data_IF_297314675832
#
_entry.id   IF_297314675832
#
_cell.length_a   1.000
_cell.length_b   1.000
_cell.length_c   1.000
_cell.angle_alpha   90.00
_cell.angle_beta   90.00
_cell.angle_gamma   90.00
#
_symmetry.space_group_name_H-M   'P 1'
#
loop_
_entity.id
_entity.type
_entity.pdbx_description
1 polymer ?
#
# COMPACT_ATOMS: atom_id res chain seq x y z
N UNK A 1 -0.22 23.88 8.46
CA UNK A 1 0.69 23.22 9.84
C UNK A 1 2.18 22.77 9.66
N UNK A 2 2.89 23.38 10.62
CA UNK A 2 4.20 23.03 10.49
C UNK A 2 4.60 21.28 10.11
N UNK A 3 5.36 21.43 8.86
CA UNK A 3 5.52 19.69 8.64
C UNK A 3 6.39 18.98 10.02
N UNK A 4 5.94 17.76 9.71
CA UNK A 4 7.45 16.99 10.59
C UNK A 4 7.75 16.18 10.17
N UNK A 5 9.06 15.61 10.65
CA UNK A 5 9.72 14.73 10.03
C UNK A 5 9.72 13.70 11.64
N UNK A 6 9.46 12.07 11.29
CA UNK A 6 9.46 11.08 12.24
C UNK A 6 9.74 9.62 11.82
N UNK A 7 10.14 8.87 13.04
CA UNK A 7 10.33 7.84 12.34
C UNK A 7 9.59 6.76 12.48
N UNK A 8 9.26 5.68 12.21
CA UNK A 8 8.22 4.99 12.26
C UNK A 8 9.39 3.40 12.46
N UNK A 9 8.89 2.82 13.32
CA UNK A 9 9.61 1.13 13.66
C UNK A 9 8.51 0.21 13.40
N UNK A 10 9.44 -0.48 11.92
CA UNK A 10 9.63 -1.52 11.06
C UNK A 10 10.11 -2.18 10.43
N UNK A 11 10.17 -3.27 10.71
CA UNK A 11 11.46 -4.35 10.45
C UNK A 11 11.39 -4.94 8.94
N UNK A 12 10.19 -4.35 8.16
CA UNK A 12 9.68 -4.69 6.83
C UNK A 12 9.12 -3.56 6.04
N UNK A 13 8.82 -3.97 4.94
CA UNK A 13 8.34 -2.66 4.16
C UNK A 13 6.70 -2.88 4.25
N UNK A 14 6.39 -4.35 4.51
CA UNK A 14 5.00 -4.33 4.96
C UNK A 14 4.63 -3.52 6.19
N UNK A 15 5.26 -3.88 7.92
CA UNK A 15 4.93 -3.48 8.84
C UNK A 15 5.12 -1.79 8.79
N UNK A 16 5.83 -1.18 7.62
CA UNK A 16 6.37 0.12 7.47
C UNK A 16 4.84 0.70 6.52
N UNK A 17 4.11 -0.09 5.86
CA UNK A 17 3.01 0.15 5.18
C UNK A 17 1.76 0.26 5.77
N UNK A 18 1.92 -0.94 6.84
CA UNK A 18 0.34 -0.73 8.24
C UNK A 18 0.48 0.49 9.07
N UNK A 19 1.69 0.99 9.27
CA UNK A 19 1.77 2.39 10.27
C UNK A 19 1.61 3.74 9.31
N UNK A 20 1.80 3.66 8.00
CA UNK A 20 1.27 4.63 7.40
C UNK A 20 -0.52 4.44 7.07
N UNK A 21 -1.08 3.69 6.59
CA UNK A 21 -2.22 3.36 6.80
C UNK A 21 -3.01 4.24 7.51
N UNK A 22 -2.58 3.88 8.75
CA UNK A 22 -3.24 5.31 10.22
C UNK A 22 -2.83 6.02 10.35
N UNK A 23 -1.70 6.85 9.43
CA UNK A 23 -1.09 8.33 9.59
C UNK A 23 -2.54 9.40 8.27
N UNK A 24 -3.31 9.87 8.60
CA UNK A 24 -4.21 10.30 8.33
C UNK A 24 -3.99 10.81 6.50
N UNK A 25 -4.84 9.90 5.97
CA UNK A 25 -4.89 10.09 4.89
C UNK A 25 -5.30 11.44 4.14
N UNK A 26 -4.94 12.85 4.47
CA UNK A 26 -5.41 13.95 3.59
C UNK A 26 -5.44 13.83 2.13
N UNK A 27 -6.46 13.19 1.85
CA UNK A 27 -6.11 12.59 0.44
C UNK A 27 -5.92 13.59 -0.52
N UNK A 28 -6.21 15.06 -0.56
CA UNK A 28 -5.58 16.23 -1.17
C UNK A 28 -4.54 16.36 -1.46
N UNK A 29 -3.79 15.43 -0.23
CA UNK A 29 -2.49 16.32 -0.68
C UNK A 29 -1.27 15.17 -1.10
N UNK A 30 -0.61 15.48 -2.01
CA UNK A 30 0.51 14.16 -2.74
C UNK A 30 1.41 13.77 -1.79
N UNK A 31 0.99 12.66 -2.51
CA UNK A 31 2.28 11.74 -1.50
C UNK A 31 3.07 10.87 -2.38
N UNK A 32 4.65 10.62 -1.43
CA UNK A 32 5.35 10.08 -2.05
C UNK A 32 5.92 8.96 -1.44
N UNK A 33 6.33 8.00 -2.21
CA UNK A 33 6.99 6.62 -1.34
C UNK A 33 8.29 6.22 -1.99
N UNK A 34 9.63 5.94 -1.12
CA UNK A 34 11.15 5.53 -1.45
C UNK A 34 10.83 4.63 -0.77
N UNK A 35 11.42 3.61 -2.29
CA UNK A 35 11.45 2.02 -1.57
C UNK A 35 12.14 1.37 -2.10
N UNK A 36 13.23 0.49 -1.04
CA UNK A 36 14.25 -0.41 -1.82
C UNK A 36 13.27 -1.63 -2.86
N UNK A 37 12.07 -1.69 -2.77
CA UNK A 37 11.66 -2.56 -3.87
C UNK A 37 11.17 -1.27 -5.09
N UNK A 38 11.24 -2.36 -6.14
CA UNK A 38 10.63 -1.36 -7.33
C UNK A 38 8.89 -1.53 -7.25
N UNK A 39 8.44 -1.00 -8.10
CA UNK A 39 7.18 -0.19 -8.27
C UNK A 39 6.59 -1.38 -8.48
N UNK A 40 6.86 -2.63 -9.11
CA UNK A 40 6.25 -3.78 -9.42
C UNK A 40 5.96 -4.44 -8.72
N UNK A 41 6.70 -4.48 -7.15
CA UNK A 41 6.30 -5.25 -5.92
C UNK A 41 5.67 -4.72 -5.29
N UNK A 42 5.21 -3.61 -5.13
CA UNK A 42 4.83 -2.33 -4.38
C UNK A 42 3.42 -2.53 -4.76
N UNK A 43 2.98 -2.38 -6.05
CA UNK A 43 1.63 -2.50 -6.61
C UNK A 43 1.08 -3.89 -5.73
N UNK A 44 1.23 -4.73 -5.11
CA UNK A 44 0.80 -5.48 -4.37
C UNK A 44 0.39 -5.07 -2.70
N UNK A 45 1.13 -4.08 -2.37
CA UNK A 45 1.13 -3.42 -0.61
C UNK A 45 0.49 -2.37 -1.12
N UNK A 46 0.74 -1.17 -2.07
CA UNK A 46 0.20 -0.39 -2.05
C UNK A 46 -0.52 0.41 -2.92
N UNK A 47 -1.85 1.48 -2.73
CA UNK A 47 -2.41 1.86 -3.54
C UNK A 47 -1.73 2.61 -4.35
N UNK A 48 -0.35 2.50 -5.42
CA UNK A 48 -0.04 3.64 -5.99
C UNK A 48 -0.60 4.28 -7.27
N UNK A 49 -2.67 4.09 -7.21
CA UNK A 49 -2.55 5.25 -7.69
C UNK A 49 -2.73 6.33 -7.30
N UNK A 50 -2.80 6.52 -6.05
CA UNK A 50 -2.76 7.77 -5.07
C UNK A 50 -1.39 7.96 -4.62
N UNK A 51 -0.20 7.86 -4.71
CA UNK A 51 0.57 7.82 -4.52
C UNK A 51 1.80 7.52 -5.41
N UNK A 52 2.72 8.57 -5.27
CA UNK A 52 4.00 8.46 -6.23
C UNK A 52 5.43 7.51 -5.73
N UNK A 53 5.62 6.10 -6.28
CA UNK A 53 6.40 5.26 -5.73
C UNK A 53 7.52 5.78 -6.50
N UNK A 54 9.06 5.81 -6.06
CA UNK A 54 10.73 5.72 -6.17
C UNK A 54 11.42 4.70 -5.87
N UNK A 55 11.95 4.33 -6.83
CA UNK A 55 12.95 2.85 -6.62
C UNK A 55 13.94 3.07 -6.04
N UNK A 56 14.62 3.08 -5.07
CA UNK A 56 15.43 3.13 -3.99
C UNK A 56 17.51 2.34 -4.71
N UNK A 57 17.76 2.45 -5.90
CA UNK A 57 18.63 1.45 -6.62
C UNK A 57 19.41 2.06 -7.30
N UNK A 58 20.72 1.47 -6.99
CA UNK A 58 22.09 1.51 -7.99
C UNK A 58 21.63 1.91 -9.96
N UNK A 59 20.91 0.92 -10.14
CA UNK A 59 19.75 0.79 -11.36
C UNK A 59 19.64 2.50 -11.84
N UNK A 60 19.95 3.25 -12.94
CA UNK A 60 19.42 4.46 -13.44
C UNK A 60 18.25 4.40 -14.30
N UNK A 61 17.24 4.37 -14.11
CA UNK A 61 15.75 4.52 -14.86
C UNK A 61 15.14 5.52 -14.69
N UNK A 62 13.48 5.11 -15.31
CA UNK A 62 12.94 6.05 -15.03
C UNK A 62 12.10 5.78 -13.88
N UNK A 63 12.14 6.71 -12.62
CA UNK A 63 11.27 6.72 -11.34
C UNK A 63 12.82 5.97 -10.55
N UNK A 64 13.73 5.58 -10.41
CA UNK A 64 14.82 5.89 -9.64
C UNK A 64 15.19 6.91 -8.94
N UNK A 65 15.79 6.24 -7.55
CA UNK A 65 16.68 7.28 -7.14
C UNK A 65 17.67 6.20 -6.43
N UNK A 66 19.21 7.30 -6.76
CA UNK A 66 20.40 6.23 -6.62
C UNK A 66 20.58 6.77 -5.04
N UNK A 67 21.19 5.90 -4.08
CA UNK A 67 21.30 5.65 -2.94
C UNK A 67 22.74 6.18 -2.88
N UNK A 68 22.66 7.55 -3.21
CA UNK A 68 23.69 8.65 -2.94
C UNK A 68 23.01 9.97 -2.08
N UNK A 69 23.70 10.49 -0.97
CA UNK A 69 23.16 10.97 -0.07
C UNK A 69 22.67 12.57 -0.84
N UNK A 70 23.36 12.88 -1.42
CA UNK A 70 23.47 14.42 -2.33
C UNK A 70 22.66 14.13 -3.03
N UNK A 71 21.91 12.88 -4.27
CA UNK A 71 21.03 12.91 -4.85
C UNK A 71 18.93 12.27 -4.35
N UNK A 72 19.44 11.85 -2.67
CA UNK A 72 18.24 12.02 -1.97
C UNK A 72 17.78 13.14 -1.78
N UNK A 73 18.61 13.76 -0.89
CA UNK A 73 18.66 15.71 -0.44
C UNK A 73 18.38 15.98 -1.11
N UNK A 74 18.58 16.30 -3.05
CA UNK A 74 17.91 17.27 -3.89
C UNK A 74 16.91 16.58 -4.27
N UNK A 75 16.61 14.98 -3.92
CA UNK A 75 14.86 14.91 -4.38
C UNK A 75 14.22 15.11 -3.25
N UNK A 76 14.45 15.06 -1.95
CA UNK A 76 13.54 15.54 -0.91
C UNK A 76 13.55 16.72 -0.58
N UNK A 77 14.47 17.95 -1.06
CA UNK A 77 14.41 18.91 -0.95
C UNK A 77 13.22 19.65 -2.05
N UNK A 78 13.53 19.06 -3.42
CA UNK A 78 12.40 19.43 -4.49
C UNK A 78 11.45 19.04 -4.43
N UNK A 79 10.91 17.74 -3.73
CA UNK A 79 9.62 16.92 -3.11
C UNK A 79 8.95 18.20 -2.35
N UNK A 80 9.64 18.16 -1.23
CA UNK A 80 8.71 19.56 -0.16
C UNK A 80 8.93 20.71 -0.75
N UNK A 81 9.15 21.88 -1.79
CA UNK A 81 9.53 22.67 -2.19
C UNK A 81 8.08 22.53 -2.87
N UNK A 82 7.95 21.63 -3.59
CA UNK A 82 6.57 21.41 -4.49
C UNK A 82 5.68 21.36 -4.01
N UNK A 83 5.20 20.98 -2.62
CA UNK A 83 4.23 21.20 -1.95
C UNK A 83 3.75 19.18 -1.57
N UNK A 84 4.55 18.57 -1.67
CA UNK A 84 4.38 16.91 -1.56
C UNK A 84 3.98 17.13 -0.05
N UNK A 85 2.62 16.62 0.31
CA UNK A 85 1.99 16.45 1.74
C UNK A 85 2.97 15.62 2.78
N UNK A 86 2.63 13.75 2.46
CA UNK A 86 3.91 13.47 3.19
C UNK A 86 4.71 12.03 2.16
N UNK A 87 5.95 11.86 2.93
CA UNK A 87 7.10 11.44 2.32
C UNK A 87 7.39 10.10 3.23
N UNK A 88 7.19 9.06 2.87
CA UNK A 88 7.35 7.79 3.24
C UNK A 88 8.65 7.48 2.82
N UNK A 89 9.60 7.00 3.14
CA UNK A 89 10.87 6.36 3.14
C UNK A 89 11.78 5.60 3.72
N UNK A 90 11.84 4.54 3.20
CA UNK A 90 12.42 3.19 3.50
C UNK A 90 13.79 3.02 3.72
N UNK A 91 14.35 2.05 4.54
CA UNK A 91 15.68 1.66 3.58
C UNK A 91 16.89 2.40 4.38
N UNK A 92 16.86 3.34 5.69
CA UNK A 92 17.65 4.36 5.87
C UNK A 92 18.81 3.41 6.94
N UNK A 93 18.70 2.02 7.67
CA UNK A 93 19.78 1.14 7.60
C UNK A 93 20.71 0.64 6.74
N UNK A 94 20.48 0.46 5.22
CA UNK A 94 20.58 0.32 3.93
C UNK A 94 21.74 1.59 3.68
N UNK A 95 20.85 3.02 3.90
CA UNK A 95 21.84 4.22 3.45
C UNK A 95 22.85 4.29 4.87
N UNK A 96 22.62 3.46 6.05
CA UNK A 96 23.46 4.00 6.96
C UNK A 96 24.73 3.06 6.75
N UNK A 97 24.05 1.72 6.06
CA UNK A 97 25.62 1.06 5.89
C UNK A 97 25.85 1.16 4.78
N UNK A 98 25.68 1.94 3.94
CA UNK A 98 26.66 2.64 2.94
C UNK A 98 27.27 3.13 3.11
N UNK A 99 26.86 4.50 3.85
CA UNK A 99 27.57 6.14 3.70
C UNK A 99 27.93 6.44 5.47
N UNK A 100 27.77 5.30 6.32
CA UNK A 100 28.14 5.52 8.00
C UNK A 100 26.84 6.27 8.80
N UNK A 101 26.73 6.09 10.04
CA UNK A 101 26.07 6.44 10.67
C UNK A 101 25.77 8.38 10.37
N UNK A 102 26.96 8.96 10.95
CA UNK A 102 27.67 10.27 11.12
C UNK A 102 26.69 10.98 10.00
N UNK A 103 27.00 10.51 8.27
CA UNK A 103 26.55 11.12 7.77
C UNK A 103 24.95 11.00 6.96
N UNK A 104 24.70 10.28 7.28
CA UNK A 104 22.83 10.06 7.37
C UNK A 104 22.48 11.00 8.36
N UNK A 105 23.38 10.80 9.51
CA UNK A 105 22.70 11.87 10.52
C UNK A 105 22.67 13.26 10.34
N UNK A 106 23.63 13.81 9.72
CA UNK A 106 23.88 14.99 9.57
C UNK A 106 22.99 15.80 8.26
N UNK A 107 22.70 14.57 7.37
CA UNK A 107 21.38 14.77 5.98
C UNK A 107 20.50 14.50 7.01
N UNK A 108 19.96 13.78 8.12
CA UNK A 108 18.07 14.15 8.42
C UNK A 108 18.63 15.45 9.47
N UNK A 109 19.41 15.86 10.04
CA UNK A 109 19.70 17.36 10.24
C UNK A 109 19.19 18.35 9.58
N UNK A 110 19.97 18.45 8.58
CA UNK A 110 19.54 19.42 7.66
C UNK A 110 18.18 18.98 6.83
N UNK A 111 17.85 17.99 6.89
CA UNK A 111 16.11 17.50 6.57
C UNK A 111 14.91 18.02 7.35
N UNK A 112 15.26 17.63 9.01
CA UNK A 112 14.46 18.13 9.79
C UNK A 112 14.23 19.52 9.56
N UNK A 113 15.44 20.63 9.59
CA UNK A 113 15.26 22.01 9.70
C UNK A 113 14.50 22.50 8.53
N UNK A 114 14.58 22.02 7.28
CA UNK A 114 13.78 22.09 6.42
C UNK A 114 12.12 21.58 6.38
N UNK A 115 11.99 20.84 6.93
CA UNK A 115 10.46 19.90 6.75
C UNK A 115 9.86 20.77 7.76
N UNK A 116 10.83 21.31 9.03
CA UNK A 116 9.98 22.17 9.84
C UNK A 116 9.44 23.62 10.02
N UNK A 117 10.05 24.47 8.12
CA UNK A 117 9.94 25.44 7.47
C UNK A 117 8.33 24.97 6.34
N UNK A 118 8.30 23.73 6.37
CA UNK A 118 7.29 23.43 5.15
C UNK A 118 5.49 23.00 5.37
N UNK A 119 4.72 22.57 4.76
CA UNK A 119 3.84 21.80 5.61
C UNK A 119 4.06 20.49 5.43
N UNK A 120 4.73 19.88 4.46
CA UNK A 120 5.12 18.53 4.18
C UNK A 120 5.46 17.59 5.44
N UNK A 121 5.40 16.47 5.82
CA UNK A 121 5.90 15.41 6.78
C UNK A 121 6.77 14.50 5.96
N UNK A 122 7.99 13.87 7.09
CA UNK A 122 8.52 12.89 5.82
C UNK A 122 8.91 11.77 7.59
N UNK A 123 8.25 10.45 7.05
CA UNK A 123 8.52 9.85 7.94
C UNK A 123 9.55 8.47 7.19
N UNK A 124 10.48 7.36 8.27
CA UNK A 124 11.49 7.13 8.05
C UNK A 124 11.14 5.57 8.77
N UNK A 125 11.03 5.19 7.96
CA UNK A 125 11.29 3.41 8.60
C UNK A 125 12.80 3.18 8.81
N UNK A 126 12.49 2.91 10.21
CA UNK A 126 14.07 2.33 11.13
C UNK A 126 13.43 1.04 11.76
N UNK A 127 14.51 -0.08 11.81
CA UNK A 127 14.34 -1.14 13.27
C UNK A 127 15.28 -0.90 14.32
N UNK A 128 14.09 -1.11 15.30
CA UNK A 128 14.65 -0.49 17.20
C UNK A 128 16.23 -1.55 17.03
N UNK A 129 16.74 -2.52 16.66
CA UNK A 129 17.93 -3.40 16.75
C UNK A 129 19.10 -2.81 15.41
N UNK A 130 18.39 -2.24 14.56
CA UNK A 130 19.36 -1.54 13.66
C UNK A 130 20.59 -1.08 14.03
N UNK A 131 20.77 0.08 15.39
CA UNK A 131 21.86 1.16 15.60
C UNK A 131 21.82 0.26 17.05
N UNK A 132 23.23 0.86 17.43
CA UNK A 132 23.47 0.82 18.56
C UNK A 132 22.68 2.37 19.84
N UNK A 133 22.57 1.97 21.12
CA UNK A 133 22.18 2.55 22.10
C UNK A 133 22.50 4.12 21.77
N UNK A 134 23.44 4.49 21.04
CA UNK A 134 23.89 6.30 21.34
C UNK A 134 23.57 6.24 19.61
N UNK A 135 23.95 5.63 18.66
CA UNK A 135 23.10 5.88 17.68
C UNK A 135 22.26 6.28 17.82
N UNK A 136 21.11 5.30 18.23
CA UNK A 136 19.56 5.52 18.30
C UNK A 136 19.10 6.52 18.73
N UNK A 137 19.80 6.98 20.09
CA UNK A 137 19.19 8.00 20.62
C UNK A 137 19.37 9.27 19.93
N UNK A 138 20.75 9.55 18.90
CA UNK A 138 20.91 10.33 18.34
C UNK A 138 19.95 10.59 17.19
N UNK A 139 19.99 9.51 16.51
CA UNK A 139 18.59 9.14 15.21
C UNK A 139 17.08 9.92 16.05
N UNK A 140 16.57 9.49 17.10
CA UNK A 140 15.00 10.13 17.50
C UNK A 140 15.64 11.36 18.44
N UNK A 141 16.91 12.23 18.15
CA UNK A 141 16.75 13.60 18.84
C UNK A 141 16.21 13.97 17.08
N UNK A 142 16.73 14.20 16.29
CA UNK A 142 16.41 14.73 15.11
C UNK A 142 15.23 14.05 13.99
N UNK A 143 14.85 12.42 14.58
CA UNK A 143 13.36 12.39 13.66
C UNK A 143 12.66 11.23 14.76
N UNK A 144 12.37 12.07 15.64
CA UNK A 144 11.36 11.43 16.65
C UNK A 144 10.30 10.06 16.38
N UNK A 145 10.37 9.70 17.31
CA UNK A 145 9.58 8.47 16.89
C UNK A 145 7.97 8.88 16.93
N UNK A 146 7.27 8.66 16.07
CA UNK A 146 6.10 8.02 15.58
C UNK A 146 5.08 7.81 16.58
N UNK A 147 4.24 8.32 17.86
CA UNK A 147 3.70 7.68 18.53
C UNK A 147 2.08 7.70 18.12
N UNK A 148 1.48 6.49 17.42
CA UNK A 148 0.21 6.71 17.92
C UNK A 148 -0.48 7.25 19.13
N UNK A 149 -0.99 8.01 19.10
CA UNK A 149 -2.05 8.14 19.94
C UNK A 149 -3.14 7.39 19.89
N UNK A 150 -3.29 6.19 20.72
CA UNK A 150 -4.28 5.49 20.60
C UNK A 150 -5.25 6.63 21.22
N UNK A 151 -6.42 7.70 20.53
CA UNK A 151 -7.24 7.83 21.10
C UNK A 151 -8.18 6.67 21.56
N UNK A 152 -8.63 7.02 23.14
CA UNK A 152 -9.33 6.41 23.95
C UNK A 152 -10.91 6.59 22.79
N UNK A 153 -11.35 5.32 22.69
CA UNK A 153 -12.55 5.13 22.11
C UNK A 153 -13.63 6.44 22.80
N UNK A 154 -13.83 8.01 22.18
CA UNK A 154 -15.19 8.74 22.49
C UNK A 154 -15.90 8.29 21.78
N UNK A 155 -16.32 7.07 22.12
CA UNK A 155 -18.14 7.18 21.45
C UNK A 155 -18.44 8.33 21.25
N UNK A 156 -18.67 8.78 19.81
CA UNK A 156 -19.58 9.95 19.29
C UNK A 156 -20.44 9.54 18.62
N UNK A 157 -21.83 8.76 18.73
CA UNK A 157 -23.08 8.58 18.57
C UNK A 157 -23.07 10.11 17.62
N UNK A 158 -23.22 9.82 16.16
CA UNK A 158 -23.24 10.87 15.49
C UNK A 158 -24.06 10.51 14.33
N UNK A 159 -25.30 10.02 14.56
CA UNK A 159 -26.71 10.31 13.33
C UNK A 159 -26.47 10.09 11.76
N UNK A 160 -27.41 8.77 11.95
CA UNK A 160 -27.22 8.21 10.34
C UNK A 160 -28.08 9.81 10.10
N UNK A 161 -27.86 9.91 8.09
CA UNK A 161 -27.78 10.83 7.84
C UNK A 161 -27.35 11.06 6.35
N UNK A 162 -27.73 10.33 5.02
CA UNK A 162 -27.01 10.54 3.61
C UNK A 162 -25.71 10.81 3.64
N UNK A 163 -25.00 10.11 3.17
CA UNK A 163 -23.80 10.12 2.15
C UNK A 163 -24.38 10.04 0.42
N UNK A 164 -24.71 11.14 -0.20
CA UNK A 164 -24.18 11.39 -1.20
C UNK A 164 -23.34 10.68 -2.32
N UNK A 165 -23.77 9.70 -2.63
CA UNK A 165 -22.52 9.26 -3.93
C UNK A 165 -21.75 9.84 -5.02
N UNK A 166 -20.89 10.36 -4.26
CA UNK A 166 -20.42 12.12 -5.56
C UNK A 166 -19.06 10.75 -6.17
N UNK A 167 -19.34 10.67 -7.71
CA UNK A 167 -18.31 10.52 -8.63
C UNK A 167 -16.89 10.49 -7.93
N UNK A 168 -16.19 9.41 -7.75
CA UNK A 168 -14.80 9.56 -7.16
C UNK A 168 -14.01 9.44 -8.84
N UNK A 169 -13.51 10.58 -8.62
CA UNK A 169 -12.54 11.49 -9.94
C UNK A 169 -11.96 9.83 -10.79
N UNK A 170 -11.71 9.77 -11.78
CA UNK A 170 -11.32 9.08 -13.00
C UNK A 170 -10.33 9.26 -13.17
N UNK A 171 -9.16 8.60 -12.36
CA UNK A 171 -7.87 8.67 -12.49
C UNK A 171 -7.93 7.41 -13.42
N UNK A 172 -7.11 8.09 -14.83
CA UNK A 172 -6.95 6.40 -15.45
C UNK A 172 -5.93 5.42 -15.07
N UNK A 173 -6.11 4.54 -14.55
CA UNK A 173 -5.20 3.65 -14.25
C UNK A 173 -5.27 2.71 -15.95
N UNK A 174 -4.32 2.84 -16.42
CA UNK A 174 -4.15 2.02 -17.61
C UNK A 174 -3.80 0.47 -16.77
N UNK A 175 -4.81 -0.25 -16.72
CA UNK A 175 -5.73 -1.54 -16.37
C UNK A 175 -4.81 -2.34 -17.63
N UNK A 176 -4.03 -3.28 -17.10
CA UNK A 176 -3.85 -4.47 -17.94
C UNK A 176 -5.10 -5.23 -18.47
N UNK A 177 -5.46 -5.16 -19.50
CA UNK A 177 -6.39 -5.81 -20.20
C UNK A 177 -6.68 -7.13 -20.74
N UNK A 178 -7.15 -8.06 -20.75
CA UNK A 178 -7.49 -8.94 -21.45
C UNK A 178 -7.65 -9.22 -22.64
N UNK A 179 -7.46 -9.73 -23.84
CA UNK A 179 -7.63 -9.39 -25.06
C UNK A 179 -9.18 -9.06 -25.79
N UNK A 180 -9.92 -9.55 -24.36
CA UNK A 180 -11.65 -9.29 -24.47
C UNK A 180 -11.67 -8.16 -23.55
N UNK A 181 -11.19 -7.03 -23.51
CA UNK A 181 -11.40 -5.72 -22.54
C UNK A 181 -11.71 -5.75 -21.07
N UNK A 182 -11.06 -6.70 -20.77
CA UNK A 182 -11.73 -7.38 -19.06
C UNK A 182 -10.63 -7.03 -18.34
N UNK A 183 -10.97 -6.08 -17.02
CA UNK A 183 -9.30 -6.09 -16.42
C UNK A 183 -9.08 -7.76 -16.18
N UNK A 184 -7.23 -7.61 -16.07
CA UNK A 184 -6.94 -8.67 -15.39
C UNK A 184 -7.00 -8.99 -14.05
N UNK A 185 -7.14 -9.90 -13.70
CA UNK A 185 -7.28 -10.63 -12.32
C UNK A 185 -4.79 -10.65 -11.64
N UNK A 186 -5.23 -9.94 -11.07
CA UNK A 186 -4.07 -10.05 -10.02
C UNK A 186 -3.68 -10.32 -8.76
N UNK A 187 -2.68 -10.95 -8.30
CA UNK A 187 -2.83 -11.42 -6.87
C UNK A 187 -2.44 -10.34 -5.72
N UNK A 188 -3.55 -10.43 -4.79
CA UNK A 188 -3.10 -8.87 -4.14
C UNK A 188 -2.82 -9.52 -2.91
N UNK A 189 -1.63 -8.44 -1.86
CA UNK A 189 -1.25 -9.44 -0.86
C UNK A 189 -1.89 -9.68 0.09
N UNK A 190 -1.91 -10.85 0.84
CA UNK A 190 -2.68 -10.91 2.00
C UNK A 190 -2.91 -9.99 3.03
N UNK A 191 -3.91 -9.67 3.60
CA UNK A 191 -4.25 -8.29 4.85
C UNK A 191 -3.97 -9.34 6.01
N UNK A 192 -2.85 -8.87 7.30
CA UNK A 192 -2.96 -9.51 8.13
C UNK A 192 -3.84 -9.38 9.25
N UNK A 193 -4.12 -10.01 10.22
CA UNK A 193 -4.51 -10.38 11.18
C UNK A 193 -4.29 -9.19 12.01
N UNK A 194 -3.40 -9.08 12.20
CA UNK A 194 -3.06 -7.61 12.89
C UNK A 194 -2.94 -6.41 12.55
N UNK A 195 -3.47 -4.91 13.10
CA UNK A 195 -3.92 -4.56 12.39
C UNK A 195 -5.01 -4.31 11.71
N UNK A 196 -6.11 -4.84 11.03
CA UNK A 196 -6.93 -5.83 10.24
C UNK A 196 -8.13 -4.53 11.05
N UNK A 197 -9.11 -3.47 9.71
CA UNK A 197 -10.06 -3.09 10.30
C UNK A 197 -11.00 -2.86 9.25
N UNK A 198 -11.82 -1.90 9.78
CA UNK A 198 -13.07 -2.61 8.88
C UNK A 198 -12.62 -1.58 7.40
N UNK A 199 -11.91 -0.20 7.07
CA UNK A 199 -11.37 0.91 6.54
C UNK A 199 -10.08 0.00 5.53
N UNK A 200 -9.59 -0.74 6.09
CA UNK A 200 -8.37 -1.69 5.06
C UNK A 200 -9.24 -2.44 4.62
N UNK A 201 -10.54 -3.29 4.94
CA UNK A 201 -11.38 -4.33 4.16
C UNK A 201 -12.01 -3.55 3.07
N UNK A 202 -12.68 -2.66 3.14
CA UNK A 202 -13.38 -1.67 2.48
C UNK A 202 -12.33 -1.32 1.39
N UNK A 203 -11.06 -1.06 1.44
CA UNK A 203 -10.06 -0.61 0.43
C UNK A 203 -9.73 -1.74 -0.44
N UNK A 204 -9.83 -2.99 0.23
CA UNK A 204 -9.49 -4.16 -0.25
C UNK A 204 -10.99 -4.64 -1.38
N UNK A 205 -12.22 -4.52 -0.83
CA UNK A 205 -13.09 -4.56 -1.71
C UNK A 205 -13.35 -3.67 -3.20
N UNK A 206 -12.81 -2.53 -2.97
CA UNK A 206 -12.89 -1.86 -3.86
C UNK A 206 -11.68 -2.27 -4.92
N UNK A 207 -10.92 -2.79 -4.29
CA UNK A 207 -9.72 -3.36 -5.57
C UNK A 207 -10.00 -4.25 -6.28
N UNK A 208 -10.79 -5.40 -5.68
CA UNK A 208 -11.19 -6.32 -6.14
C UNK A 208 -12.28 -5.95 -7.31
N UNK A 209 -13.36 -5.15 -6.84
CA UNK A 209 -14.23 -4.53 -7.89
C UNK A 209 -13.53 -4.33 -9.04
N UNK A 210 -12.58 -3.06 -8.79
CA UNK A 210 -12.20 -2.74 -9.84
C UNK A 210 -11.29 -3.27 -10.88
N UNK A 211 -11.09 -5.07 -10.26
CA UNK A 211 -10.85 -6.14 -11.20
C UNK A 211 -11.89 -6.76 -11.79
N UNK A 212 -13.15 -6.56 -11.40
CA UNK A 212 -14.57 -6.81 -11.93
C UNK A 212 -14.39 -7.97 -11.31
N UNK A 213 -14.46 -8.31 -9.99
CA UNK A 213 -14.79 -9.50 -9.36
C UNK A 213 -15.68 -8.85 -8.66
N UNK A 214 -16.75 -10.19 -8.55
CA UNK A 214 -18.41 -9.82 -7.26
C UNK A 214 -18.32 -9.66 -6.25
N UNK A 215 -18.07 -8.87 -5.61
CA UNK A 215 -17.86 -8.52 -3.61
C UNK A 215 -18.90 -8.24 -2.62
N UNK A 216 -20.32 -8.68 -3.20
CA UNK A 216 -21.47 -8.30 -2.78
C UNK A 216 -21.46 -9.11 -1.63
N UNK A 217 -20.55 -10.19 -1.12
CA UNK A 217 -20.74 -11.23 -0.35
C UNK A 217 -20.02 -10.63 0.83
N UNK A 218 -18.69 -10.07 0.62
CA UNK A 218 -17.93 -9.49 1.75
C UNK A 218 -19.07 -7.74 2.07
N UNK A 219 -19.22 -6.83 0.88
CA UNK A 219 -19.79 -5.97 1.21
C UNK A 219 -20.47 -6.01 2.30
N UNK A 220 -21.56 -7.16 2.33
CA UNK A 220 -22.25 -7.46 3.52
C UNK A 220 -21.84 -7.47 4.97
N UNK A 221 -20.35 -7.99 4.71
CA UNK A 221 -19.60 -8.30 6.12
C UNK A 221 -19.46 -6.98 6.71
N UNK A 222 -19.10 -5.85 5.70
CA UNK A 222 -18.77 -4.84 6.22
C UNK A 222 -19.83 -4.01 7.22
N UNK A 223 -20.66 -4.31 7.23
CA UNK A 223 -22.00 -3.83 8.23
C UNK A 223 -21.42 -4.42 9.40
N UNK A 224 -21.17 -5.19 9.41
CA UNK A 224 -20.90 -6.16 11.09
C UNK A 224 -19.92 -5.69 11.92
N UNK A 225 -20.17 -5.58 13.27
CA UNK A 225 -19.24 -5.03 14.34
C UNK A 225 -18.26 -5.75 14.69
N UNK A 226 -18.64 -6.48 14.32
CA UNK A 226 -17.13 -7.50 14.92
C UNK A 226 -16.37 -8.05 13.99
N UNK A 227 -15.19 -7.56 14.35
CA UNK A 227 -14.03 -7.44 13.53
C UNK A 227 -13.40 -8.90 12.99
N UNK A 228 -13.51 -10.02 14.37
CA UNK A 228 -13.05 -11.15 13.90
C UNK A 228 -13.65 -12.17 13.06
N UNK A 229 -15.22 -11.77 13.00
CA UNK A 229 -16.27 -12.27 11.85
C UNK A 229 -15.88 -11.65 10.11
N UNK A 230 -15.38 -10.45 10.35
CA UNK A 230 -14.98 -9.76 9.05
C UNK A 230 -13.71 -10.46 8.25
N UNK A 231 -12.66 -10.11 9.64
CA UNK A 231 -11.23 -10.87 8.89
C UNK A 231 -11.75 -12.82 8.82
N UNK A 232 -12.51 -13.57 9.35
CA UNK A 232 -12.70 -14.53 8.59
C UNK A 232 -12.96 -14.85 7.44
N UNK A 233 -14.54 -13.83 7.24
CA UNK A 233 -14.71 -13.56 5.99
C UNK A 233 -14.11 -13.23 4.49
N UNK A 234 -13.26 -12.07 4.96
CA UNK A 234 -12.16 -11.84 4.20
C UNK A 234 -10.94 -12.92 3.89
N UNK A 235 -10.52 -13.27 4.91
CA UNK A 235 -9.81 -14.91 4.35
C UNK A 235 -10.35 -16.05 3.38
N UNK A 236 -11.51 -16.28 3.49
CA UNK A 236 -12.61 -17.35 3.10
C UNK A 236 -12.73 -16.98 1.85
N UNK A 237 -13.05 -15.47 1.44
CA UNK A 237 -13.22 -14.63 -0.06
C UNK A 237 -11.65 -14.65 -0.96
N UNK A 238 -10.33 -13.93 0.20
CA UNK A 238 -9.02 -13.96 -0.33
C UNK A 238 -8.48 -15.25 -0.96
N UNK A 239 -9.00 -16.89 -0.51
CA UNK A 239 -8.98 -17.82 -1.01
C UNK A 239 -9.41 -17.68 -2.16
N UNK A 240 -10.81 -17.55 -2.34
CA UNK A 240 -11.36 -17.63 -3.75
C UNK A 240 -11.08 -16.68 -4.94
N UNK A 241 -10.46 -15.53 -4.28
CA UNK A 241 -10.04 -14.69 -5.52
C UNK A 241 -8.54 -15.41 -6.01
N UNK A 242 -7.61 -16.18 -5.28
CA UNK A 242 -6.33 -16.66 -5.10
C UNK A 242 -6.43 -17.63 -6.22
N UNK A 243 -7.33 -18.72 -6.03
CA UNK A 243 -8.15 -19.45 -6.87
C UNK A 243 -8.77 -19.00 -8.01
N UNK A 244 -9.60 -18.22 -8.14
CA UNK A 244 -10.38 -17.32 -9.41
C UNK A 244 -8.80 -16.68 -10.47
N UNK A 245 -8.10 -16.40 -9.72
CA UNK A 245 -6.64 -15.61 -10.30
C UNK A 245 -5.74 -16.92 -11.48
N UNK A 246 -5.72 -17.84 -10.87
CA UNK A 246 -5.13 -19.12 -11.13
C UNK A 246 -5.62 -19.57 -12.28
N UNK A 247 -7.06 -19.83 -12.01
CA UNK A 247 -8.01 -20.53 -13.28
C UNK A 247 -8.03 -19.38 -14.43
N UNK A 248 -7.89 -17.64 -13.97
CA UNK A 248 -8.11 -16.97 -14.86
C UNK A 248 -7.01 -16.92 -16.46
N UNK A 249 -5.88 -17.05 -15.58
CA UNK A 249 -4.68 -17.36 -16.52
C UNK A 249 -4.89 -18.40 -17.08
N UNK A 250 -4.88 -20.21 -16.54
CA UNK A 250 -4.95 -20.69 -17.26
C UNK A 250 -6.16 -20.79 -18.55
N UNK A 251 -7.26 -20.64 -18.19
CA UNK A 251 -8.54 -20.52 -19.27
C UNK A 251 -8.11 -19.54 -20.43
N UNK A 252 -7.72 -18.37 -20.01
CA UNK A 252 -6.58 -17.36 -21.35
C UNK A 252 -5.68 -18.27 -21.95
N UNK A 253 -4.79 -18.68 -21.60
CA UNK A 253 -3.53 -19.56 -22.00
C UNK A 253 -3.95 -20.70 -22.73
N UNK A 254 -4.95 -21.30 -22.00
CA UNK A 254 -4.77 -22.98 -22.63
C UNK A 254 -6.73 -22.91 -23.44
N UNK A 255 -7.60 -22.61 -23.01
CA UNK A 255 -8.82 -22.82 -23.71
C UNK A 255 -8.90 -21.89 -24.81
N UNK A 256 -9.52 -22.98 -25.66
CA UNK A 256 -9.51 -22.30 -27.05
C UNK A 256 -10.45 -22.23 -27.64
N UNK A 257 -11.73 -22.42 -26.98
CA UNK A 257 -12.89 -22.42 -27.61
C UNK A 257 -13.43 -21.53 -26.99
N UNK A 258 -14.35 -20.19 -27.75
CA UNK A 258 -14.27 -19.04 -27.42
C UNK A 258 -15.63 -18.89 -26.50
N UNK A 259 -16.71 -19.91 -26.32
CA UNK A 259 -17.86 -20.10 -25.62
C UNK A 259 -17.36 -20.19 -24.55
N UNK A 260 -17.20 -21.67 -24.69
CA UNK A 260 -16.48 -22.16 -23.17
C UNK A 260 -15.47 -21.28 -21.89
N UNK A 261 -14.78 -20.58 -22.86
CA UNK A 261 -13.44 -19.28 -22.45
C UNK A 261 -14.39 -18.27 -21.96
N UNK A 262 -15.74 -17.84 -22.63
CA UNK A 262 -16.38 -16.60 -21.72
C UNK A 262 -17.12 -17.31 -20.50
N UNK A 263 -17.80 -18.37 -20.52
CA UNK A 263 -18.77 -18.94 -19.49
C UNK A 263 -17.87 -19.10 -18.32
N UNK A 264 -16.54 -19.23 -18.42
CA UNK A 264 -15.60 -19.63 -17.58
C UNK A 264 -15.25 -18.40 -16.55
N UNK A 265 -14.89 -17.56 -17.41
CA UNK A 265 -14.23 -16.24 -17.20
C UNK A 265 -15.38 -15.23 -16.75
N UNK A 266 -17.01 -15.66 -16.52
CA UNK A 266 -17.85 -15.20 -16.27
C UNK A 266 -17.78 -15.58 -14.62
N UNK A 267 -17.76 -16.75 -14.93
CA UNK A 267 -17.92 -17.74 -13.74
C UNK A 267 -16.77 -17.44 -12.61
N UNK A 268 -15.78 -16.90 -13.21
CA UNK A 268 -14.40 -16.94 -12.44
C UNK A 268 -14.95 -15.13 -11.94
N UNK A 269 -15.28 -14.31 -12.34
CA UNK A 269 -15.78 -12.69 -12.02
C UNK A 269 -16.69 -13.17 -10.86
N UNK A 270 -17.58 -13.59 -10.73
CA UNK A 270 -18.85 -14.36 -9.92
C UNK A 270 -18.01 -14.58 -8.94
N UNK A 271 -16.66 -15.50 -9.15
CA UNK A 271 -16.50 -16.70 -7.71
C UNK A 271 -17.43 -17.69 -7.25
N UNK A 272 -17.82 -18.27 -8.53
CA UNK A 272 -18.60 -19.13 -8.30
C UNK A 272 -18.46 -20.48 -8.86
N UNK A 273 -18.65 -21.67 -8.52
CA UNK A 273 -18.30 -23.24 -8.93
C UNK A 273 -17.02 -22.84 -9.26
N UNK A 274 -15.65 -22.53 -8.62
CA UNK A 274 -14.58 -22.53 -8.76
C UNK A 274 -13.74 -23.94 -8.87
N UNK A 275 -14.44 -25.03 -8.02
CA UNK A 275 -14.18 -26.37 -7.81
C UNK A 275 -14.43 -26.81 -8.80
N UNK A 276 -15.56 -26.81 -9.36
CA UNK A 276 -16.01 -27.40 -11.07
C UNK A 276 -15.00 -27.55 -11.93
N UNK A 277 -14.68 -25.79 -12.05
CA UNK A 277 -13.68 -25.37 -12.89
C UNK A 277 -12.55 -25.62 -12.28
N UNK A 278 -11.46 -26.19 -11.64
CA UNK A 278 -10.06 -26.49 -11.43
C UNK A 278 -10.45 -28.09 -11.65
N UNK A 279 -11.74 -28.80 -11.13
CA UNK A 279 -11.86 -30.10 -11.78
C UNK A 279 -11.79 -30.45 -13.40
N UNK A 280 -12.20 -29.45 -13.99
CA UNK A 280 -12.41 -29.27 -15.42
C UNK A 280 -10.92 -29.51 -16.19
N UNK A 281 -10.48 -27.75 -15.52
CA UNK A 281 -8.89 -27.65 -16.47
C UNK A 281 -7.46 -28.11 -15.46
N UNK A 282 -7.77 -28.41 -14.26
CA UNK A 282 -6.37 -29.11 -13.72
C UNK A 282 -6.65 -30.29 -13.44
N UNK A 283 -7.76 -31.13 -13.78
CA UNK A 283 -7.62 -32.59 -13.40
C UNK A 283 -6.42 -33.03 -14.76
N UNK A 284 -5.78 -33.68 -14.65
CA UNK A 284 -4.51 -34.76 -15.44
C UNK A 284 -5.74 -35.33 -16.55
#
# INVERSE_FOLDING_TARGET
MAGKIQSILATSTESFIETFDRIENDAERDQIFISRYPQSRLINLLDISEMKCYWLTLNQSKGTIEPSLEKINHFLESSIRNNAGNIFFEGMEWLISLHGFDAVHSMLRTLSERVSMSESSVYFSISANSLEEREMSRFYREVPLFEIIEDQQNVHDSSEDDVPYQDVNNAKLEMDLNDDGTPKLVFLTKLPRIGFSKQILQRRVLQWRRMGLDTVDIEASLFNTNIDEMYSKYIQLEENVRRATELERYVVEHVLDSQERTIALFRIRQLTGLDELESLYFSD
#
